data_IF_469450088735
#
_entry.id   IF_469450088735
#
_cell.length_a   1.000
_cell.length_b   1.000
_cell.length_c   1.000
_cell.angle_alpha   90.00
_cell.angle_beta   90.00
_cell.angle_gamma   90.00
#
_symmetry.space_group_name_H-M   'P 1'
#
loop_
_entity.id
_entity.type
_entity.pdbx_description
1 polymer ?
#
# COMPACT_ATOMS: atom_id res chain seq x y z
N UNK A 1 -21.11 -6.65 -44.83
CA UNK A 1 -21.23 -7.82 -43.82
C UNK A 1 -20.21 -7.83 -42.38
N UNK A 2 -20.73 -7.37 -41.58
CA UNK A 2 -21.68 -7.08 -40.61
C UNK A 2 -21.49 -7.72 -38.90
N UNK A 3 -20.73 -6.91 -38.22
CA UNK A 3 -21.09 -7.46 -37.30
C UNK A 3 -20.67 -6.02 -35.60
N UNK A 4 -21.92 -5.34 -35.80
CA UNK A 4 -22.49 -4.95 -34.75
C UNK A 4 -22.06 -5.00 -33.06
N UNK A 5 -21.20 -4.50 -32.14
CA UNK A 5 -21.75 -3.96 -30.90
C UNK A 5 -21.55 -4.29 -29.87
N UNK A 6 -20.87 -4.20 -28.82
CA UNK A 6 -21.34 -3.45 -27.65
C UNK A 6 -20.22 -2.36 -27.23
N UNK A 7 -20.37 -1.20 -27.07
CA UNK A 7 -19.77 -0.06 -25.78
C UNK A 7 -20.50 -0.93 -24.49
N UNK A 8 -19.66 -0.75 -23.60
CA UNK A 8 -19.99 -1.10 -22.32
C UNK A 8 -19.18 0.14 -21.47
N UNK A 9 -20.28 1.51 -21.26
CA UNK A 9 -20.21 2.09 -19.91
C UNK A 9 -18.94 1.63 -18.79
N UNK A 10 -18.38 2.34 -18.23
CA UNK A 10 -17.93 2.52 -17.03
C UNK A 10 -17.36 3.64 -16.60
N UNK A 11 -17.73 4.69 -15.82
CA UNK A 11 -17.93 5.33 -14.52
C UNK A 11 -16.46 5.83 -14.25
N UNK A 12 -16.31 7.39 -14.52
CA UNK A 12 -15.86 8.42 -14.10
C UNK A 12 -15.57 8.02 -12.95
N UNK A 13 -14.00 7.66 -12.12
CA UNK A 13 -14.08 7.76 -10.55
C UNK A 13 -13.37 9.19 -10.62
N UNK A 14 -14.56 9.81 -10.10
CA UNK A 14 -13.78 11.38 -9.38
C UNK A 14 -13.13 10.77 -8.01
N UNK A 15 -11.86 11.01 -7.92
CA UNK A 15 -10.63 11.25 -6.96
C UNK A 15 -10.43 12.37 -6.44
N UNK A 16 -11.04 12.91 -5.77
CA UNK A 16 -10.95 14.19 -5.02
C UNK A 16 -9.44 13.80 -4.57
N UNK A 17 -8.21 15.15 -5.63
CA UNK A 17 -7.22 15.39 -5.21
C UNK A 17 -7.48 16.06 -3.78
N UNK A 18 -7.39 15.80 -2.73
CA UNK A 18 -7.30 16.81 -1.55
C UNK A 18 -5.57 16.96 -1.52
N UNK A 19 -5.12 18.08 -2.05
CA UNK A 19 -4.07 18.66 -2.39
C UNK A 19 -4.28 19.31 -0.73
N UNK A 20 -3.37 18.58 0.08
CA UNK A 20 -2.76 19.34 1.78
C UNK A 20 -1.85 20.36 0.98
N UNK A 21 -2.27 21.17 0.88
CA UNK A 21 -1.59 22.34 0.75
C UNK A 21 -0.87 23.37 2.30
N UNK A 22 0.55 22.23 2.56
CA UNK A 22 1.26 22.87 3.63
C UNK A 22 2.33 23.35 3.66
N UNK A 23 2.52 24.65 3.56
CA UNK A 23 3.66 25.63 3.73
C UNK A 23 4.82 25.95 2.44
N UNK A 24 4.49 26.68 1.91
CA UNK A 24 5.83 28.12 1.85
C UNK A 24 4.97 29.30 0.84
N UNK A 25 4.27 30.28 2.08
CA UNK A 25 4.82 31.42 2.11
C UNK A 25 5.52 32.02 2.98
N UNK A 26 6.52 32.03 2.27
CA UNK A 26 7.67 32.59 3.06
C UNK A 26 7.43 34.26 2.49
N UNK A 27 6.31 35.08 2.86
CA UNK A 27 6.12 36.12 2.31
C UNK A 27 5.35 36.80 2.99
N UNK A 28 5.61 37.96 3.76
CA UNK A 28 5.04 39.06 5.13
C UNK A 28 4.03 39.09 4.29
N UNK A 29 2.91 38.97 5.25
CA UNK A 29 1.53 39.24 5.51
C UNK A 29 1.56 40.13 6.94
N UNK A 30 1.19 41.58 7.12
CA UNK A 30 1.49 42.30 7.99
C UNK A 30 0.47 41.77 9.33
N UNK A 31 0.63 41.47 10.56
CA UNK A 31 -0.21 41.15 11.59
C UNK A 31 -1.67 42.00 11.18
N UNK A 32 -2.53 41.85 11.01
CA UNK A 32 -4.05 42.67 10.98
C UNK A 32 -3.97 42.96 12.37
N UNK A 33 -4.20 44.11 12.51
CA UNK A 33 -4.61 44.56 14.24
C UNK A 33 -5.79 44.60 14.76
N UNK A 34 -6.63 43.98 14.22
CA UNK A 34 -8.10 43.99 14.73
C UNK A 34 -8.92 42.58 15.05
N UNK A 35 -7.92 41.48 15.23
CA UNK A 35 -8.55 40.37 15.73
C UNK A 35 -8.28 40.04 16.98
N UNK A 36 -9.38 40.97 17.95
CA UNK A 36 -9.13 40.48 19.51
C UNK A 36 -9.09 39.36 19.62
N UNK A 37 -8.45 39.05 21.06
CA UNK A 37 -9.08 37.27 21.88
C UNK A 37 -10.42 36.99 21.38
N UNK A 38 -11.28 37.49 21.85
CA UNK A 38 -12.76 36.96 21.31
C UNK A 38 -12.83 36.80 19.94
N UNK A 39 -12.31 37.19 19.40
CA UNK A 39 -12.74 37.49 17.68
C UNK A 39 -11.88 35.81 17.48
N UNK A 40 -10.33 35.48 18.14
CA UNK A 40 -9.74 33.92 17.82
C UNK A 40 -10.64 33.35 18.61
N UNK A 41 -11.35 33.34 19.97
CA UNK A 41 -11.79 32.05 20.04
C UNK A 41 -13.07 31.94 19.29
N UNK A 42 -14.32 33.17 18.94
CA UNK A 42 -14.91 32.80 18.23
C UNK A 42 -15.17 31.76 17.06
N UNK A 43 -14.21 32.21 16.22
CA UNK A 43 -13.38 31.25 14.86
C UNK A 43 -13.57 30.36 15.08
N UNK A 44 -12.44 29.72 16.46
CA UNK A 44 -12.21 27.86 17.03
C UNK A 44 -13.31 27.91 17.44
N UNK A 45 -14.63 28.39 18.15
CA UNK A 45 -15.88 27.64 18.47
C UNK A 45 -16.34 27.65 17.12
N UNK A 46 -16.65 28.56 16.03
CA UNK A 46 -16.88 27.86 14.67
C UNK A 46 -16.47 26.93 14.07
N UNK A 47 -15.60 26.64 14.33
CA UNK A 47 -14.49 25.40 13.60
C UNK A 47 -14.74 24.43 14.25
N UNK A 48 -14.63 24.28 15.12
CA UNK A 48 -15.22 22.82 16.18
C UNK A 48 -16.31 22.63 16.08
N UNK A 49 -17.44 23.33 16.15
CA UNK A 49 -18.90 22.90 15.41
C UNK A 49 -19.16 22.35 13.89
N UNK A 50 -18.17 23.38 12.78
CA UNK A 50 -18.55 22.53 11.53
C UNK A 50 -17.46 21.50 11.93
N UNK A 51 -16.76 20.88 12.70
CA UNK A 51 -16.06 19.56 12.44
C UNK A 51 -17.23 18.96 12.93
N UNK A 52 -17.90 19.01 14.17
CA UNK A 52 -18.86 18.12 14.46
C UNK A 52 -20.16 17.88 13.29
N UNK A 53 -20.91 19.27 12.46
CA UNK A 53 -21.50 18.07 11.59
C UNK A 53 -20.77 17.76 10.76
N UNK A 54 -20.21 17.56 10.38
CA UNK A 54 -18.95 16.87 8.72
C UNK A 54 -19.02 15.19 9.88
N UNK A 55 -18.72 15.31 10.86
CA UNK A 55 -18.71 13.71 11.61
C UNK A 55 -20.50 13.24 11.76
N UNK A 56 -21.55 13.67 11.67
CA UNK A 56 -22.83 13.42 11.66
C UNK A 56 -23.11 13.12 10.53
N UNK A 57 -22.88 13.67 9.26
CA UNK A 57 -22.96 13.59 8.03
C UNK A 57 -22.02 12.50 7.66
N UNK A 58 -21.01 11.86 8.28
CA UNK A 58 -20.07 10.77 7.95
C UNK A 58 -20.74 9.31 8.71
N UNK A 59 -21.67 9.11 9.41
CA UNK A 59 -21.77 8.45 10.12
C UNK A 59 -23.24 8.00 9.46
N UNK A 60 -24.08 8.90 9.03
CA UNK A 60 -25.38 8.42 8.30
C UNK A 60 -25.48 7.61 6.94
N UNK A 61 -23.74 7.36 6.68
CA UNK A 61 -23.41 6.61 5.49
C UNK A 61 -23.12 5.38 5.73
N UNK A 62 -23.14 4.34 6.80
CA UNK A 62 -22.38 3.53 7.02
C UNK A 62 -23.97 2.51 6.72
N UNK A 63 -24.87 2.71 6.31
CA UNK A 63 -25.89 1.42 6.67
C UNK A 63 -26.26 0.88 5.04
N UNK A 64 -24.94 0.19 4.39
CA UNK A 64 -25.25 -0.79 3.50
C UNK A 64 -24.04 -1.91 3.09
N UNK A 65 -23.90 -2.37 4.15
CA UNK A 65 -22.53 -3.72 4.34
C UNK A 65 -23.44 -4.82 2.99
N UNK A 66 -23.21 -4.41 1.87
CA UNK A 66 -23.75 -5.65 1.26
C UNK A 66 -22.68 -6.59 2.22
N UNK A 67 -23.36 -7.89 1.84
CA UNK A 67 -22.87 -9.16 2.42
C UNK A 67 -21.06 -9.41 1.46
N UNK A 68 -20.25 -8.98 0.96
CA UNK A 68 -18.95 -9.47 1.22
C UNK A 68 -18.56 -10.87 0.71
N UNK A 69 -19.16 -11.34 -0.09
CA UNK A 69 -18.91 -12.85 -1.01
C UNK A 69 -17.21 -12.43 -1.06
N UNK A 70 -16.63 -12.95 -0.44
CA UNK A 70 -15.19 -13.60 -0.49
C UNK A 70 -14.89 -13.91 -1.78
N UNK A 71 -14.40 -13.80 -2.74
CA UNK A 71 -14.22 -14.20 -3.89
C UNK A 71 -13.66 -16.07 -3.55
N UNK A 72 -14.50 -17.13 -3.87
CA UNK A 72 -13.53 -18.24 -3.64
C UNK A 72 -12.06 -17.84 -4.07
N UNK A 73 -11.10 -17.88 -2.94
CA UNK A 73 -9.76 -17.90 -3.23
C UNK A 73 -9.35 -18.52 -4.28
N UNK A 74 -8.59 -17.82 -5.45
CA UNK A 74 -7.47 -18.44 -6.15
C UNK A 74 -6.35 -18.93 -5.09
N UNK A 75 -5.90 -20.20 -6.03
CA UNK A 75 -5.27 -20.50 -4.83
C UNK A 75 -3.96 -19.61 -4.74
N UNK A 76 -3.24 -18.52 -5.40
CA UNK A 76 -2.79 -17.87 -4.91
C UNK A 76 -2.84 -16.88 -3.30
N UNK A 77 -4.43 -16.87 -3.08
CA UNK A 77 -5.49 -15.93 -2.14
C UNK A 77 -4.42 -16.60 -0.77
N UNK A 78 -4.59 -17.91 -0.84
CA UNK A 78 -4.19 -18.91 0.35
C UNK A 78 -2.50 -19.00 0.35
N UNK A 79 -2.02 -18.77 -0.43
CA UNK A 79 -0.60 -18.46 -0.94
C UNK A 79 0.23 -17.17 0.29
N UNK A 80 -0.83 -16.04 -0.65
CA UNK A 80 -0.60 -14.72 0.03
C UNK A 80 -1.00 -14.28 1.30
N UNK A 81 -2.15 -15.33 2.26
CA UNK A 81 -2.84 -15.35 3.27
C UNK A 81 -1.55 -15.56 4.25
N UNK A 82 -0.72 -16.73 3.86
CA UNK A 82 0.25 -17.35 4.46
C UNK A 82 1.57 -16.51 4.96
N UNK A 83 2.08 -15.89 3.75
CA UNK A 83 3.36 -14.92 3.68
C UNK A 83 3.03 -13.53 4.05
N UNK A 84 1.56 -13.08 4.15
CA UNK A 84 1.41 -12.02 4.46
C UNK A 84 0.87 -12.39 6.39
N UNK A 85 0.22 -12.94 6.54
CA UNK A 85 0.54 -13.61 8.29
C UNK A 85 1.98 -13.59 8.71
N UNK A 86 3.18 -14.26 7.82
CA UNK A 86 4.71 -14.16 8.09
C UNK A 86 4.77 -12.99 8.64
N UNK A 87 5.23 -12.52 7.14
CA UNK A 87 5.37 -11.25 7.08
C UNK A 87 5.34 -9.72 8.47
N UNK A 88 3.47 -10.10 8.58
CA UNK A 88 3.10 -9.34 9.89
C UNK A 88 3.73 -9.51 11.23
N UNK A 89 3.81 -11.11 11.18
CA UNK A 89 4.78 -11.31 12.48
C UNK A 89 6.21 -10.92 12.67
N UNK A 90 7.12 -11.52 11.51
CA UNK A 90 8.31 -11.20 11.70
C UNK A 90 8.55 -9.55 11.78
N UNK A 91 7.75 -8.85 11.51
CA UNK A 91 8.13 -7.11 11.56
C UNK A 91 7.19 -6.77 12.99
N UNK A 92 6.66 -7.58 13.68
CA UNK A 92 6.56 -7.19 14.51
C UNK A 92 7.56 -7.99 15.94
N UNK A 93 8.65 -8.12 15.37
CA UNK A 93 9.68 -9.37 16.43
C UNK A 93 10.61 -7.98 16.28
N UNK A 94 11.73 -7.44 17.60
CA UNK A 94 12.87 -7.20 17.72
C UNK A 94 13.45 -7.41 16.85
N UNK A 95 14.45 -6.60 16.30
CA UNK A 95 15.71 -6.79 15.79
C UNK A 95 16.26 -8.07 15.98
N UNK A 96 17.15 -8.62 14.84
CA UNK A 96 17.46 -9.84 15.35
C UNK A 96 17.29 -10.82 16.03
N UNK A 97 15.89 -10.71 16.43
CA UNK A 97 15.08 -12.50 16.79
C UNK A 97 15.43 -13.38 15.69
N UNK A 98 15.85 -14.33 16.41
CA UNK A 98 15.97 -15.90 15.27
C UNK A 98 14.78 -16.09 15.10
N UNK A 99 14.05 -16.49 14.01
CA UNK A 99 12.80 -17.16 13.39
C UNK A 99 13.47 -18.65 12.80
N UNK A 100 12.67 -19.36 12.57
CA UNK A 100 12.72 -21.00 11.55
C UNK A 100 11.93 -20.91 10.33
N UNK A 101 11.57 -20.05 10.14
CA UNK A 101 10.58 -20.03 8.67
C UNK A 101 11.46 -20.31 7.87
N UNK A 102 10.43 -20.95 6.87
CA UNK A 102 11.24 -21.53 5.75
C UNK A 102 10.50 -20.69 4.35
N UNK A 103 11.27 -21.20 3.40
CA UNK A 103 10.78 -20.12 1.94
C UNK A 103 9.00 -20.72 1.59
N UNK A 104 8.33 -19.82 1.38
CA UNK A 104 6.85 -20.20 0.85
C UNK A 104 7.25 -21.42 -0.35
N UNK A 105 6.17 -22.47 -0.74
CA UNK A 105 6.54 -23.39 -1.52
C UNK A 105 5.24 -22.67 -2.38
N UNK A 106 5.46 -23.39 -3.68
CA UNK A 106 4.70 -22.64 -4.80
C UNK A 106 4.30 -21.25 -5.59
N UNK A 107 5.01 -20.26 -5.05
CA UNK A 107 5.33 -19.25 -5.51
C UNK A 107 5.38 -18.79 -7.06
N UNK A 108 5.02 -19.64 -7.62
CA UNK A 108 4.83 -20.09 -9.23
C UNK A 108 3.04 -19.09 -9.15
N UNK A 109 2.44 -19.64 -8.47
CA UNK A 109 0.98 -18.88 -7.94
C UNK A 109 1.23 -17.69 -8.48
N UNK A 110 2.22 -16.70 -7.97
CA UNK A 110 2.12 -15.38 -7.83
C UNK A 110 1.83 -14.91 -9.52
N UNK A 111 2.49 -15.27 -9.97
CA UNK A 111 2.52 -15.24 -11.36
C UNK A 111 1.24 -14.21 -12.31
N UNK A 112 1.61 -13.07 -12.94
CA UNK A 112 0.70 -12.28 -13.38
C UNK A 112 -0.11 -11.80 -12.06
N UNK A 113 0.23 -11.62 -10.77
CA UNK A 113 -0.58 -10.53 -9.98
C UNK A 113 -0.27 -9.46 -10.31
N UNK A 114 -0.71 -8.17 -10.22
CA UNK A 114 -0.19 -6.74 -10.48
C UNK A 114 0.36 -6.41 -9.55
N UNK A 115 1.27 -5.15 -9.27
CA UNK A 115 1.81 -4.58 -8.42
C UNK A 115 0.97 -3.94 -7.11
N UNK A 116 -0.45 -3.28 -7.68
CA UNK A 116 -1.12 -2.95 -6.55
C UNK A 116 -1.75 -4.36 -5.82
N UNK A 117 -2.32 -5.21 -6.41
CA UNK A 117 -2.56 -6.78 -5.39
C UNK A 117 -1.53 -7.23 -5.12
N UNK A 118 -0.35 -7.19 -5.31
CA UNK A 118 0.67 -8.31 -4.38
C UNK A 118 1.03 -7.00 -3.14
N UNK A 119 0.84 -6.06 -3.30
CA UNK A 119 1.15 -4.81 -2.38
C UNK A 119 -0.25 -4.51 -1.22
N UNK A 120 -0.81 -4.53 -1.87
CA UNK A 120 -1.95 -4.62 -0.94
C UNK A 120 -2.21 -5.96 -0.28
N UNK A 121 -2.22 -6.98 -0.05
CA UNK A 121 -1.74 -8.46 0.33
C UNK A 121 -0.53 -8.75 1.19
N UNK A 122 1.04 -8.25 0.75
CA UNK A 122 2.38 -8.42 1.18
C UNK A 122 2.28 -6.92 1.88
N UNK A 123 1.56 -5.90 1.78
CA UNK A 123 1.93 -4.13 1.94
C UNK A 123 3.12 -3.98 1.53
N UNK A 124 4.18 -3.12 2.08
CA UNK A 124 4.82 -2.52 1.46
C UNK A 124 6.41 -3.54 1.39
N UNK A 125 6.91 -3.73 0.41
CA UNK A 125 8.36 -4.22 0.40
C UNK A 125 9.58 -3.72 1.11
N UNK A 126 10.32 -4.83 1.56
CA UNK A 126 11.24 -3.43 2.27
C UNK A 126 12.52 -3.27 1.46
N UNK A 127 12.57 -3.95 0.33
CA UNK A 127 13.27 -3.56 -0.67
C UNK A 127 12.74 -3.66 -2.35
N UNK A 128 12.77 -1.81 -2.60
CA UNK A 128 12.68 -1.78 -4.32
C UNK A 128 13.60 -1.35 -4.87
N UNK A 129 14.23 -2.33 -5.74
CA UNK A 129 14.78 -1.60 -7.01
C UNK A 129 14.42 -1.51 -7.78
N UNK A 130 14.63 0.19 -8.61
CA UNK A 130 14.33 0.60 -9.84
C UNK A 130 14.30 0.01 -11.03
N UNK A 131 13.91 -0.12 -12.12
CA UNK A 131 15.03 -0.91 -13.23
C UNK A 131 15.98 0.15 -13.38
N UNK A 132 17.22 -0.40 -13.31
CA UNK A 132 18.44 0.43 -13.53
C UNK A 132 18.81 0.92 -15.11
N UNK A 133 18.82 2.25 -15.06
CA UNK A 133 18.64 2.68 -16.44
C UNK A 133 17.24 2.61 -17.56
N UNK A 134 16.91 3.68 -17.67
CA UNK A 134 15.95 3.46 -19.08
C UNK A 134 16.55 2.99 -20.59
N UNK A 135 17.87 2.67 -20.28
CA UNK A 135 18.61 2.62 -21.76
C UNK A 135 18.70 0.07 -21.69
N UNK A 136 18.08 0.03 -20.57
CA UNK A 136 17.92 -1.34 -20.67
C UNK A 136 16.51 -1.44 -19.36
N UNK A 137 15.43 -2.24 -19.94
CA UNK A 137 14.37 -2.93 -19.46
C UNK A 137 14.59 -4.13 -18.60
N UNK A 138 15.01 -2.46 -17.10
CA UNK A 138 15.51 -4.44 -16.59
C UNK A 138 14.21 -4.50 -15.49
N UNK A 139 13.29 -5.53 -15.65
CA UNK A 139 12.18 -5.45 -14.68
C UNK A 139 12.48 -5.03 -13.42
N UNK A 140 11.12 -4.41 -12.95
CA UNK A 140 10.72 -3.69 -11.15
C UNK A 140 11.03 -5.07 -10.16
N UNK A 141 12.14 -5.35 -9.57
CA UNK A 141 12.44 -5.85 -8.24
C UNK A 141 12.09 -5.70 -6.90
N UNK A 142 10.89 -6.36 -5.92
CA UNK A 142 10.64 -5.93 -4.50
C UNK A 142 11.08 -7.27 -4.23
N UNK A 143 11.16 -7.07 -2.99
CA UNK A 143 12.01 -8.21 -1.97
C UNK A 143 11.05 -8.24 -0.68
N UNK A 144 11.07 -9.04 -0.17
CA UNK A 144 10.22 -9.32 1.13
C UNK A 144 11.08 -10.39 2.20
N UNK A 145 11.55 -9.89 3.37
CA UNK A 145 12.35 -10.20 4.01
C UNK A 145 11.13 -11.24 4.92
N UNK A 146 11.42 -12.99 5.09
CA UNK A 146 10.24 -13.35 5.99
C UNK A 146 11.22 -13.55 6.81
N UNK A 147 12.27 -12.81 7.80
CA UNK A 147 12.96 -13.03 8.91
C UNK A 147 12.73 -11.96 9.97
N UNK A 148 12.92 -11.74 11.17
CA UNK A 148 13.64 -10.86 11.73
C UNK A 148 14.43 -9.51 11.03
N UNK A 149 14.10 -8.41 10.95
CA UNK A 149 14.90 -7.30 10.55
C UNK A 149 16.41 -7.67 11.58
N UNK A 150 17.42 -7.99 10.34
CA UNK A 150 18.65 -8.38 11.46
C UNK A 150 19.33 -6.83 11.34
N UNK A 151 20.27 -6.48 12.03
CA UNK A 151 21.23 -5.46 11.99
C UNK A 151 22.36 -6.42 10.67
N UNK A 152 22.46 -4.97 9.77
CA UNK A 152 23.88 -5.29 8.80
C UNK A 152 25.06 -5.98 8.87
N UNK A 153 25.44 -6.64 10.05
CA UNK A 153 26.63 -6.99 10.80
C UNK A 153 26.49 -8.77 11.05
N UNK A 154 25.87 -9.39 11.00
CA UNK A 154 25.74 -10.66 11.28
C UNK A 154 24.35 -11.37 11.20
N UNK A 155 24.36 -12.12 9.95
CA UNK A 155 24.24 -13.38 9.37
C UNK A 155 22.92 -13.32 8.69
N UNK A 156 22.69 -13.63 7.24
CA UNK A 156 21.94 -14.44 6.09
C UNK A 156 21.36 -15.21 6.64
N UNK A 157 20.72 -15.99 6.04
CA UNK A 157 20.27 -17.64 6.26
C UNK A 157 18.60 -17.47 6.63
N UNK A 158 17.87 -16.65 6.53
CA UNK A 158 16.44 -16.26 6.84
C UNK A 158 16.29 -16.21 5.43
N UNK A 159 14.78 -16.09 5.07
CA UNK A 159 13.80 -16.55 3.85
C UNK A 159 13.79 -15.18 3.33
N UNK A 160 14.20 -14.96 2.22
CA UNK A 160 13.62 -13.53 1.05
C UNK A 160 12.47 -14.23 0.24
N UNK A 161 11.42 -13.68 -0.16
CA UNK A 161 10.65 -13.65 -1.42
C UNK A 161 11.06 -12.34 -2.15
N UNK A 162 11.21 -12.48 -3.15
CA UNK A 162 12.04 -11.63 -4.46
C UNK A 162 11.10 -11.96 -5.67
N UNK A 163 10.32 -10.64 -6.02
CA UNK A 163 9.14 -10.88 -7.17
C UNK A 163 9.80 -9.60 -7.89
N UNK A 164 9.46 -10.10 -9.26
CA UNK A 164 10.08 -9.23 -10.73
C UNK A 164 9.03 -9.53 -11.34
N UNK A 165 8.88 -7.92 -11.65
CA UNK A 165 7.99 -7.29 -12.62
C UNK A 165 7.87 -6.97 -13.98
N UNK A 166 7.36 -7.25 -15.05
CA UNK A 166 7.65 -6.91 -16.30
C UNK A 166 6.78 -5.57 -16.70
N UNK A 167 6.72 -4.95 -17.48
CA UNK A 167 6.83 -3.37 -18.26
C UNK A 167 5.32 -3.02 -18.25
N UNK A 168 4.53 -4.18 -17.56
CA UNK A 168 3.19 -3.65 -17.15
C UNK A 168 2.83 -4.18 -15.87
N UNK A 169 3.84 -4.06 -14.93
CA UNK A 169 3.93 -4.00 -13.15
C UNK A 169 3.01 -5.36 -13.53
N UNK A 170 3.16 -6.59 -13.91
CA UNK A 170 2.77 -7.80 -13.02
C UNK A 170 4.01 -8.56 -12.79
N UNK A 171 3.79 -9.68 -12.23
CA UNK A 171 4.54 -10.49 -11.58
C UNK A 171 4.98 -11.45 -12.80
N UNK A 172 6.53 -11.62 -13.45
CA UNK A 172 6.70 -11.88 -14.51
C UNK A 172 7.28 -13.66 -13.44
N UNK A 173 7.97 -13.62 -12.32
CA UNK A 173 8.49 -14.72 -11.62
C UNK A 173 8.83 -14.03 -10.24
N UNK A 174 8.96 -14.62 -9.39
CA UNK A 174 8.82 -14.91 -8.04
C UNK A 174 10.31 -15.86 -7.15
N UNK A 175 11.00 -15.77 -6.91
CA UNK A 175 11.95 -16.55 -6.23
C UNK A 175 12.01 -16.64 -4.64
N UNK A 176 12.19 -17.65 -4.09
CA UNK A 176 12.55 -17.70 -2.67
C UNK A 176 13.86 -17.90 -1.98
N UNK A 177 14.51 -17.45 -1.32
CA UNK A 177 16.13 -17.92 -1.32
C UNK A 177 16.72 -17.40 -0.21
N UNK A 178 17.15 -17.80 0.88
CA UNK A 178 18.22 -17.59 1.90
C UNK A 178 18.63 -16.56 1.54
N UNK A 179 18.65 -15.20 2.46
CA UNK A 179 19.60 -13.93 2.56
C UNK A 179 21.21 -14.37 2.89
N UNK A 180 22.31 -13.92 1.93
CA UNK A 180 23.32 -14.20 1.70
C UNK A 180 24.09 -13.46 2.97
#
# INVERSE_FOLDING_TARGET
MGNLVPQVFSIALVALSLSLAIGQDLAGTPPDPTCDKECRQSKLNKLNEQLSKMDAAAQSRLTLAAPTTRPVGTGHDSLLAAISSELKYVRSLPPGTRTTFECPKDTDQLVGLSEVQLRSFLGQPDSEQPAADFAQRVPQYWTYTIGSPSPLEAGGGFPELSSHFDDLGKVRGTMCALAK
#
